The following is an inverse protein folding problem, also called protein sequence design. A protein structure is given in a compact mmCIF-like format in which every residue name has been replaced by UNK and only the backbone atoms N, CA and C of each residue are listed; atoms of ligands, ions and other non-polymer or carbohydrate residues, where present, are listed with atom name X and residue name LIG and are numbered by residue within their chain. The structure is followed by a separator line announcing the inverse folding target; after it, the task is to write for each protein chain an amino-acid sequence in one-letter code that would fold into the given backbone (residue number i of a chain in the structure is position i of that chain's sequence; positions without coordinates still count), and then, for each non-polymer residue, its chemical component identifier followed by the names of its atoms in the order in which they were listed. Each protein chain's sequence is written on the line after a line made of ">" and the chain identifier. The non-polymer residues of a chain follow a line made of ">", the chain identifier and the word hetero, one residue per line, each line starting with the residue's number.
data_IF_897312267280
#
_entry.id   IF_897312267280
#
_cell.length_a   1.000
_cell.length_b   1.000
_cell.length_c   1.000
_cell.angle_alpha   90.00
_cell.angle_beta   90.00
_cell.angle_gamma   90.00
#
_symmetry.space_group_name_H-M   'P 1'
#
loop_
_entity.id
_entity.type
_entity.pdbx_description
1 polymer ?
#
# COMPACT_ATOMS: atom_id res chain seq x y z
N UNK A 1 -6.67 -15.19 -4.65
CA UNK A 1 -5.88 -13.97 -3.96
C UNK A 1 -5.89 -15.12 -2.82
N UNK A 2 -4.85 -14.62 -1.71
CA UNK A 2 -4.55 -15.14 -0.65
C UNK A 2 -5.67 -14.55 0.56
N UNK A 3 -5.90 -15.10 1.59
CA UNK A 3 -6.87 -14.72 2.34
C UNK A 3 -5.90 -14.21 3.86
N UNK A 4 -5.21 -15.21 3.87
CA UNK A 4 -4.09 -15.48 5.47
C UNK A 4 -3.23 -14.20 5.50
N UNK A 5 -3.29 -14.20 7.27
CA UNK A 5 -2.29 -13.39 7.47
C UNK A 5 -0.59 -14.27 7.83
N UNK A 6 0.05 -13.38 7.50
CA UNK A 6 1.53 -13.89 7.42
C UNK A 6 1.88 -14.88 8.73
N UNK A 7 2.92 -15.87 8.69
CA UNK A 7 3.53 -16.88 10.00
C UNK A 7 4.83 -15.95 9.99
N UNK A 8 5.30 -15.73 11.50
CA UNK A 8 5.38 -14.49 12.17
C UNK A 8 7.46 -15.51 11.66
N UNK A 9 7.57 -16.89 10.81
CA UNK A 9 8.91 -17.17 10.65
C UNK A 9 9.33 -16.68 8.75
N UNK A 10 8.01 -16.17 8.16
CA UNK A 10 7.51 -15.38 6.91
C UNK A 10 7.58 -14.13 6.96
N UNK A 11 7.42 -13.48 7.92
CA UNK A 11 7.72 -11.84 8.09
C UNK A 11 8.53 -11.30 8.27
N UNK A 12 9.38 -10.94 7.33
CA UNK A 12 11.02 -10.11 7.26
C UNK A 12 10.74 -8.95 7.75
N UNK A 13 9.77 -8.11 7.05
CA UNK A 13 8.97 -6.50 7.21
C UNK A 13 8.68 -6.33 9.03
N UNK A 14 7.61 -7.16 9.19
CA UNK A 14 7.48 -7.07 10.67
C UNK A 14 8.37 -7.38 11.51
N UNK A 15 9.41 -8.40 11.05
CA UNK A 15 10.83 -8.81 11.94
C UNK A 15 11.53 -7.50 11.87
N UNK A 16 11.43 -6.52 10.92
CA UNK A 16 12.91 -5.40 10.77
C UNK A 16 11.95 -4.08 11.89
N UNK A 17 10.51 -3.96 11.24
CA UNK A 17 9.59 -3.23 12.41
C UNK A 17 10.22 -3.19 13.71
N UNK A 18 9.72 -4.54 14.45
CA UNK A 18 9.90 -4.42 15.60
C UNK A 18 11.34 -4.31 16.09
N UNK A 19 12.54 -4.74 15.45
CA UNK A 19 14.02 -4.56 15.75
C UNK A 19 14.05 -2.93 15.86
N UNK A 20 13.71 -2.46 15.17
CA UNK A 20 13.51 -0.94 15.02
C UNK A 20 12.40 -0.59 15.93
N UNK A 21 11.74 -0.77 16.56
CA UNK A 21 10.76 -0.14 17.27
C UNK A 21 11.41 -0.39 18.81
N UNK A 22 12.21 -1.54 18.47
CA UNK A 22 12.44 -1.77 20.44
C UNK A 22 14.13 -1.57 20.43
N UNK A 23 14.91 -1.03 19.43
CA UNK A 23 16.20 -0.43 19.44
C UNK A 23 16.19 0.72 18.84
N UNK A 24 15.43 0.93 17.92
CA UNK A 24 15.83 2.59 17.46
C UNK A 24 16.64 2.46 15.80
N UNK A 25 16.82 0.72 15.82
CA UNK A 25 17.22 0.18 14.63
C UNK A 25 17.44 -1.01 14.06
N UNK A 26 17.33 -1.09 12.55
CA UNK A 26 17.22 -2.34 12.06
C UNK A 26 18.32 -3.06 11.25
N UNK A 27 18.13 -4.25 10.97
CA UNK A 27 19.21 -4.31 10.10
C UNK A 27 18.71 -3.97 8.71
N UNK A 28 19.54 -4.51 7.24
CA UNK A 28 19.14 -4.60 6.13
C UNK A 28 17.76 -4.98 5.79
N UNK A 29 16.69 -4.96 5.92
CA UNK A 29 15.93 -5.33 4.73
C UNK A 29 15.92 -5.67 3.56
N UNK A 30 16.20 -6.83 3.05
CA UNK A 30 16.81 -6.32 1.37
C UNK A 30 15.36 -6.92 0.71
N UNK A 31 15.28 -6.37 -0.40
CA UNK A 31 14.12 -6.77 -1.23
C UNK A 31 14.77 -7.03 -2.85
N UNK A 32 14.20 -8.33 -2.90
CA UNK A 32 14.63 -9.25 -4.01
C UNK A 32 13.62 -9.03 -5.33
N UNK A 33 14.30 -9.29 -6.68
CA UNK A 33 13.34 -9.05 -7.51
C UNK A 33 14.02 -10.01 -9.08
N UNK A 34 12.94 -10.49 -9.78
CA UNK A 34 13.69 -11.25 -10.76
C UNK A 34 14.38 -10.09 -11.87
N UNK A 35 13.46 -8.89 -11.78
CA UNK A 35 13.55 -7.64 -12.74
C UNK A 35 14.04 -6.49 -12.26
N UNK A 36 15.26 -6.48 -10.89
CA UNK A 36 16.05 -5.17 -10.54
C UNK A 36 16.65 -6.07 -10.04
N UNK A 37 18.15 -5.14 -9.72
CA UNK A 37 19.17 -5.28 -8.84
C UNK A 37 18.33 -5.28 -7.44
N UNK A 38 19.42 -5.91 -6.47
CA UNK A 38 18.98 -6.06 -5.00
C UNK A 38 19.12 -4.76 -4.36
N UNK A 39 17.77 -4.49 -3.64
CA UNK A 39 17.46 -2.94 -3.06
C UNK A 39 17.41 -3.36 -1.55
N UNK A 40 17.58 -2.05 -0.75
CA UNK A 40 17.59 -1.73 0.75
C UNK A 40 15.67 -1.09 0.93
N UNK A 41 14.52 -1.89 1.61
CA UNK A 41 13.95 -0.84 2.38
C UNK A 41 13.88 -0.45 3.74
N UNK A 42 14.34 1.20 3.90
CA UNK A 42 14.83 1.84 5.04
C UNK A 42 13.68 1.83 5.95
N UNK A 43 13.93 0.89 6.86
CA UNK A 43 12.93 0.78 7.86
C UNK A 43 12.44 2.09 8.72
N UNK A 44 13.54 2.45 9.36
CA UNK A 44 12.82 3.99 9.44
C UNK A 44 12.09 4.82 8.73
N UNK A 45 12.23 4.65 7.74
CA UNK A 45 10.81 5.46 6.30
C UNK A 45 9.52 5.04 7.41
N UNK A 46 9.09 3.87 7.59
CA UNK A 46 7.81 3.66 7.99
C UNK A 46 7.60 4.03 9.63
N UNK A 47 8.64 4.54 9.98
CA UNK A 47 8.39 5.28 11.55
C UNK A 47 8.42 6.82 11.15
N UNK A 48 8.11 7.62 9.76
CA UNK A 48 8.39 9.03 9.64
C UNK A 48 7.19 10.11 10.28
N UNK A 49 7.07 10.84 10.45
CA UNK A 49 5.48 11.67 11.05
C UNK A 49 4.91 12.40 10.05
N UNK A 50 4.26 12.45 10.04
CA UNK A 50 3.61 13.65 8.63
C UNK A 50 4.82 14.52 8.50
N UNK A 51 5.62 15.36 8.73
CA UNK A 51 6.40 16.50 8.11
C UNK A 51 7.62 15.72 7.32
N UNK A 52 8.06 14.39 7.70
CA UNK A 52 8.26 13.45 6.73
C UNK A 52 7.97 12.96 5.57
N UNK A 53 6.27 13.04 5.52
CA UNK A 53 6.06 12.13 4.35
C UNK A 53 6.08 12.73 3.27
N UNK A 54 6.05 12.14 2.05
CA UNK A 54 5.78 12.59 0.47
C UNK A 54 4.71 13.26 0.74
N UNK A 55 5.04 14.47 -0.12
CA UNK A 55 3.16 15.33 -0.56
C UNK A 55 2.08 14.56 -0.46
N UNK A 56 2.05 13.31 -1.76
CA UNK A 56 0.69 12.52 -1.38
C UNK A 56 0.72 12.28 -0.40
N UNK A 57 1.48 11.49 0.70
CA UNK A 57 0.73 10.72 1.64
C UNK A 57 0.44 12.01 2.48
N UNK A 58 0.59 13.67 2.64
CA UNK A 58 0.53 13.89 3.25
C UNK A 58 -0.95 14.04 3.13
N UNK A 59 -0.62 14.36 1.31
CA UNK A 59 -2.81 14.83 1.00
C UNK A 59 -3.62 13.92 0.57
N UNK A 60 -3.02 12.42 1.23
CA UNK A 60 -4.48 11.57 1.69
C UNK A 60 -4.63 11.66 2.85
N UNK A 61 -3.57 12.45 3.63
CA UNK A 61 -4.40 12.33 5.17
C UNK A 61 -4.70 13.78 5.70
N UNK A 62 -4.74 14.83 4.73
CA UNK A 62 -5.66 15.58 4.67
C UNK A 62 -6.84 15.39 4.12
N UNK A 63 -7.18 14.74 2.68
CA UNK A 63 -8.48 14.16 2.70
C UNK A 63 -9.38 13.54 3.64
N UNK A 64 -8.46 12.67 4.44
CA UNK A 64 -8.97 11.50 4.74
C UNK A 64 -10.27 11.80 6.17
N UNK A 65 -11.45 11.79 5.68
CA UNK A 65 -12.25 11.88 6.73
C UNK A 65 -13.39 10.45 7.82
N UNK A 66 -13.93 11.08 8.39
CA UNK A 66 -15.29 10.16 9.33
C UNK A 66 -13.98 9.06 9.83
N UNK A 67 -14.92 7.68 9.72
CA UNK A 67 -14.49 6.71 9.83
C UNK A 67 -13.03 5.96 9.01
N UNK A 68 -11.91 6.22 9.22
CA UNK A 68 -10.84 6.13 8.05
C UNK A 68 -10.76 4.25 8.41
N UNK A 69 -10.50 3.39 7.30
CA UNK A 69 -9.66 2.36 7.03
C UNK A 69 -8.15 1.92 6.56
N UNK A 70 -7.05 2.40 7.43
CA UNK A 70 -5.48 2.07 7.17
C UNK A 70 -5.33 0.44 6.10
N UNK A 71 -5.32 0.56 5.20
CA UNK A 71 -4.50 -1.25 4.93
C UNK A 71 -3.16 -0.84 4.46
N UNK A 72 -2.55 -2.32 5.06
CA UNK A 72 -1.08 -2.37 4.96
C UNK A 72 -0.34 -1.79 5.98
N UNK A 73 -0.70 -0.72 6.97
CA UNK A 73 -0.24 0.05 8.00
C UNK A 73 1.04 -0.03 8.38
N UNK A 74 1.41 -1.27 8.02
CA UNK A 74 3.16 -1.47 8.57
C UNK A 74 3.34 -1.38 9.70
N UNK A 75 4.61 0.15 10.48
CA UNK A 75 4.26 0.54 11.76
C UNK A 75 3.28 1.44 11.99
N UNK A 76 2.10 1.75 11.31
CA UNK A 76 1.31 2.73 11.85
C UNK A 76 1.40 3.54 11.82
N UNK A 77 2.17 4.21 10.85
CA UNK A 77 2.76 6.46 10.88
C UNK A 77 1.55 6.94 10.52
N UNK A 78 1.08 6.54 9.49
CA UNK A 78 -0.89 7.34 8.52
C UNK A 78 -1.71 6.92 10.10
N UNK A 79 -2.09 5.38 10.37
CA UNK A 79 -2.82 5.63 11.59
C UNK A 79 -3.03 6.50 12.83
N UNK A 80 -1.34 6.56 13.21
CA UNK A 80 -1.09 7.46 14.31
C UNK A 80 -1.19 8.73 14.12
N UNK A 81 -1.03 9.36 13.10
CA UNK A 81 -1.06 10.75 12.40
C UNK A 81 -2.59 11.19 12.74
N UNK A 82 -3.67 10.41 12.01
CA UNK A 82 -4.91 10.55 12.05
C UNK A 82 -5.51 10.59 13.27
N UNK A 83 -4.90 9.80 13.96
CA UNK A 83 -5.16 9.29 15.59
C UNK A 83 -5.22 11.18 16.43
N UNK A 84 -4.41 11.65 15.82
CA UNK A 84 -3.95 12.87 16.54
C UNK A 84 -4.56 14.61 16.36
N UNK A 85 -4.63 14.01 14.63
CA UNK A 85 -6.05 14.53 14.47
C UNK A 85 -7.40 14.49 14.49
N UNK A 86 -7.45 13.37 15.27
CA UNK A 86 -8.87 13.69 16.24
C UNK A 86 -9.93 12.25 15.31
N UNK A 87 -9.25 11.44 14.45
CA UNK A 87 -9.69 10.69 13.85
C UNK A 87 -10.36 9.36 14.04
N UNK A 88 -11.24 8.51 13.60
CA UNK A 88 -11.48 6.94 13.79
C UNK A 88 -10.95 6.30 12.80
N UNK A 89 -9.50 5.64 13.55
CA UNK A 89 -9.22 4.46 12.69
C UNK A 89 -9.05 3.44 13.06
N UNK A 90 -9.74 2.32 11.78
CA UNK A 90 -8.79 1.16 12.05
C UNK A 90 -7.70 0.61 11.16
N UNK A 91 -6.64 0.30 11.39
CA UNK A 91 -5.38 0.24 10.89
C UNK A 91 -5.39 -1.61 10.79
N UNK A 92 -4.93 -2.04 9.41
CA UNK A 92 -5.35 -3.54 9.14
C UNK A 92 -3.82 -4.18 8.49
N UNK A 93 -3.38 -4.99 8.91
CA UNK A 93 -2.16 -5.77 8.25
C UNK A 93 -2.03 -6.70 8.33
N UNK A 94 -1.34 -7.58 7.31
CA UNK A 94 -1.23 -9.24 7.47
C UNK A 94 -0.08 -9.57 8.71
N UNK A 95 0.83 -8.79 8.63
CA UNK A 95 2.06 -9.22 9.32
C UNK A 95 1.60 -8.97 11.26
N UNK A 96 1.51 -9.77 11.35
CA UNK A 96 1.29 -10.46 13.15
C UNK A 96 2.35 -9.37 14.12
N UNK A 97 3.90 -9.21 13.53
CA UNK A 97 4.68 -8.58 14.01
C UNK A 97 4.63 -6.77 13.95
N UNK A 98 4.06 -6.83 12.55
CA UNK A 98 3.55 -5.07 12.45
C UNK A 98 2.09 -4.93 13.37
N UNK A 99 1.27 -5.81 13.71
CA UNK A 99 0.29 -5.17 14.43
C UNK A 99 0.68 -5.01 15.58
N UNK A 100 1.43 -6.17 15.95
CA UNK A 100 2.00 -5.91 17.93
C UNK A 100 2.66 -4.63 18.10
N UNK A 101 3.59 -4.13 17.15
CA UNK A 101 4.11 -2.21 17.25
C UNK A 101 3.39 -1.76 17.18
N UNK A 102 2.29 -1.50 16.27
CA UNK A 102 0.99 -0.71 16.34
C UNK A 102 0.42 -0.34 17.47
N UNK A 103 -0.13 -1.60 17.89
CA UNK A 103 -0.53 -1.61 19.57
C UNK A 103 1.21 -0.86 20.07
N UNK A 104 1.80 -1.10 20.37
CA UNK A 104 2.62 -1.02 21.34
C UNK A 104 2.90 0.87 21.11
N UNK A 105 2.79 1.27 20.18
CA UNK A 105 3.18 2.43 19.44
C UNK A 105 1.73 3.14 19.62
N UNK A 106 0.64 2.92 20.13
CA UNK A 106 -0.59 3.47 20.56
C UNK A 106 -1.81 3.28 19.23
N UNK A 107 -1.76 2.60 18.52
CA UNK A 107 -2.70 3.08 17.47
C UNK A 107 -3.52 2.25 18.19
N UNK A 108 -5.03 2.73 18.26
CA UNK A 108 -6.28 2.37 19.12
C UNK A 108 -6.94 1.06 18.97
N UNK A 109 -7.50 0.64 17.40
CA UNK A 109 -8.06 -0.07 16.57
C UNK A 109 -6.94 -0.74 15.88
N UNK A 110 -6.18 -2.10 16.09
CA UNK A 110 -5.33 -2.78 14.87
C UNK A 110 -6.40 -4.40 14.81
N UNK A 111 -6.01 -4.86 13.68
CA UNK A 111 -6.53 -6.12 13.46
C UNK A 111 -5.62 -6.95 12.38
N UNK A 112 -4.76 -7.89 12.56
CA UNK A 112 -3.96 -8.63 12.19
C UNK A 112 -5.00 -9.53 10.96
N UNK A 113 -5.11 -8.71 10.02
CA UNK A 113 -6.37 -9.52 8.78
C UNK A 113 -6.00 -9.38 7.19
N UNK A 114 -6.42 -10.21 6.66
CA UNK A 114 -6.59 -9.40 4.99
C UNK A 114 -7.31 -9.12 4.75
N UNK A 115 -7.57 -7.79 3.89
CA UNK A 115 -8.59 -7.22 3.44
C UNK A 115 -9.24 -8.11 2.51
N UNK A 116 -8.71 -8.90 1.63
CA UNK A 116 -10.27 -10.05 0.92
C UNK A 116 -10.40 -10.86 1.59
N UNK A 117 -9.91 -11.28 3.08
CA UNK A 117 -10.80 -12.24 4.11
C UNK A 117 -12.08 -11.88 4.00
N UNK A 118 -13.23 -12.81 4.06
CA UNK A 118 -14.62 -12.91 4.21
C UNK A 118 -15.17 -12.64 5.40
N UNK A 119 -14.48 -12.70 6.30
CA UNK A 119 -15.05 -12.11 7.31
C UNK A 119 -14.63 -10.71 8.02
N UNK A 120 -14.04 -10.48 7.16
CA UNK A 120 -13.28 -8.98 7.58
C UNK A 120 -14.68 -8.15 7.34
N UNK A 121 -15.42 -6.84 7.72
CA UNK A 121 -16.67 -6.55 7.44
C UNK A 121 -16.69 -4.84 8.05
N UNK A 122 -16.77 -4.35 7.18
CA UNK A 122 -17.20 -3.16 7.79
C UNK A 122 -17.81 -1.98 7.02
N UNK A 123 -17.84 -0.72 6.91
CA UNK A 123 -18.20 0.38 6.52
C UNK A 123 -17.37 1.89 6.82
N UNK A 124 -16.36 2.38 5.69
CA UNK A 124 -15.39 3.64 6.25
C UNK A 124 -15.88 4.72 5.46
N UNK A 125 -15.66 5.69 5.90
CA UNK A 125 -15.79 6.81 4.57
C UNK A 125 -14.41 6.86 3.95
N UNK A 126 -13.51 6.60 4.55
CA UNK A 126 -12.27 6.68 3.95
C UNK A 126 -11.46 5.25 3.88
N UNK A 127 -10.87 5.15 2.96
CA UNK A 127 -9.94 3.82 2.70
C UNK A 127 -8.56 4.72 2.45
N UNK A 128 -7.45 4.34 2.87
CA UNK A 128 -6.11 4.63 2.70
C UNK A 128 -5.16 3.11 2.38
N UNK A 129 -4.90 3.01 0.87
CA UNK A 129 -3.78 2.81 0.87
C UNK A 129 -3.03 3.41 0.14
N UNK A 130 -1.49 3.35 1.08
CA UNK A 130 -0.38 4.06 0.92
C UNK A 130 0.87 3.60 0.69
N UNK A 131 1.97 4.07 -0.06
CA UNK A 131 3.01 3.53 -0.53
C UNK A 131 3.13 2.47 -1.21
N UNK A 132 2.56 3.10 -2.16
CA UNK A 132 1.75 2.01 -3.94
C UNK A 132 1.12 0.89 -3.32
N UNK A 133 -0.29 1.46 -3.10
CA UNK A 133 -1.44 0.25 -2.52
C UNK A 133 -1.57 -0.24 -3.47
N UNK A 134 -1.69 0.22 -5.17
CA UNK A 134 -1.92 -0.52 -5.72
C UNK A 134 -1.56 -1.92 -5.84
N UNK A 135 0.12 -2.00 -5.14
CA UNK A 135 0.11 -3.38 -5.27
C UNK A 135 -0.38 -4.89 -4.58
N UNK A 136 -1.32 -4.42 -3.58
CA UNK A 136 -1.98 -5.22 -2.64
C UNK A 136 -2.90 -6.18 -3.83
N UNK A 137 -3.20 -5.67 -5.31
CA UNK A 137 -3.62 -6.41 -6.24
C UNK A 137 -2.81 -7.33 -6.57
N UNK A 138 -1.49 -6.85 -6.76
CA UNK A 138 -0.18 -8.20 -7.17
C UNK A 138 -0.14 -7.93 -8.95
N UNK A 139 -1.26 -8.16 -9.49
CA UNK A 139 -1.57 -7.97 -11.08
C UNK A 139 -2.24 -7.08 -11.54
N UNK A 140 -1.91 -6.66 -12.79
CA UNK A 140 -3.08 -6.02 -13.76
C UNK A 140 -4.63 -6.77 -13.33
N UNK A 141 -4.51 -8.00 -13.02
CA UNK A 141 -5.63 -8.80 -13.71
C UNK A 141 -6.52 -9.03 -12.25
N UNK A 142 -5.89 -8.75 -11.17
CA UNK A 142 -6.58 -8.62 -10.16
C UNK A 142 -7.04 -7.35 -9.41
N UNK A 143 -6.42 -6.20 -10.33
CA UNK A 143 -7.24 -4.82 -9.58
C UNK A 143 -8.51 -4.70 -9.33
N UNK A 144 -9.16 -5.41 -10.56
CA UNK A 144 -11.10 -5.25 -10.59
C UNK A 144 -11.32 -5.99 -9.24
N UNK A 145 -10.41 -7.07 -8.98
CA UNK A 145 -10.78 -7.51 -7.37
C UNK A 145 -10.63 -7.15 -6.25
N UNK A 146 -9.52 -6.30 -6.69
CA UNK A 146 -9.39 -5.12 -5.16
C UNK A 146 -10.45 -4.08 -5.12
N UNK A 147 -10.51 -3.61 -6.18
CA UNK A 147 -11.31 -2.31 -6.24
C UNK A 147 -12.67 -2.70 -5.91
N UNK A 148 -13.23 -4.27 -6.19
CA UNK A 148 -14.66 -4.40 -6.11
C UNK A 148 -14.41 -4.79 -4.46
N UNK A 149 -13.51 -5.10 -3.65
CA UNK A 149 -13.63 -5.58 -2.43
C UNK A 149 -13.44 -4.27 -1.65
N UNK A 150 -12.73 -3.03 -1.75
CA UNK A 150 -12.86 -1.91 -1.57
C UNK A 150 -14.48 -1.13 -1.17
N UNK A 151 -14.89 -1.34 -2.69
CA UNK A 151 -16.17 -0.85 -2.75
C UNK A 151 -16.91 -1.79 -1.48
N UNK A 152 -17.01 -2.77 -1.48
CA UNK A 152 -18.17 -3.38 -0.55
C UNK A 152 -17.78 -2.38 0.88
N UNK A 153 -16.40 -2.27 1.39
CA UNK A 153 -16.11 -1.53 2.81
C UNK A 153 -16.29 0.04 3.01
N UNK A 154 -16.32 0.26 2.01
CA UNK A 154 -16.67 1.83 1.31
C UNK A 154 -17.82 2.76 1.72
N UNK A 155 -18.11 3.03 2.75
CA UNK A 155 -19.71 3.73 2.99
C UNK A 155 -19.88 4.84 1.51
N UNK A 156 -21.52 4.91 1.32
CA UNK A 156 -22.07 5.03 0.56
C UNK A 156 -21.79 6.75 0.13
N UNK A 157 -21.20 7.56 0.77
CA UNK A 157 -20.43 8.98 0.15
C UNK A 157 -18.92 9.09 0.52
N UNK A 158 -18.65 7.67 0.58
CA UNK A 158 -16.91 7.60 1.05
C UNK A 158 -16.16 7.23 -0.05
N UNK A 159 -14.65 7.19 0.12
CA UNK A 159 -13.87 7.70 -0.51
C UNK A 159 -12.67 6.38 -0.08
N UNK A 160 -12.00 6.10 -1.40
CA UNK A 160 -11.14 5.49 -1.41
C UNK A 160 -9.37 6.31 -1.49
N UNK A 161 -8.50 6.58 -1.12
CA UNK A 161 -7.08 7.21 -1.05
C UNK A 161 -6.47 6.36 -1.32
N UNK A 162 -5.48 6.07 -2.90
CA UNK A 162 -4.67 4.79 -2.97
C UNK A 162 -3.33 5.75 -4.14
N UNK A 163 -2.43 5.59 -3.97
CA UNK A 163 -1.33 5.97 -4.72
C UNK A 163 -0.57 4.31 -5.53
N UNK A 164 0.00 5.10 -5.82
CA UNK A 164 1.07 4.44 -7.43
C UNK A 164 2.24 5.11 -8.01
N UNK A 165 2.91 4.08 -8.22
CA UNK A 165 3.51 4.94 -9.23
C UNK A 165 3.35 4.45 -10.85
N UNK A 166 3.98 5.15 -11.87
CA UNK A 166 4.11 5.01 -13.44
C UNK A 166 5.68 4.62 -13.45
N UNK A 167 5.57 2.96 -13.80
CA UNK A 167 7.14 2.66 -14.11
C UNK A 167 7.88 2.73 -15.28
N UNK A 168 7.59 3.45 -16.33
CA UNK A 168 7.27 3.42 -18.20
C UNK A 168 8.85 4.04 -17.75
N UNK A 169 9.51 5.27 -16.67
CA UNK A 169 10.75 5.53 -17.18
C UNK A 169 11.93 4.75 -16.86
N UNK A 170 11.10 3.27 -16.53
CA UNK A 170 12.50 2.57 -16.28
C UNK A 170 12.97 1.56 -18.08
N UNK A 171 12.03 1.77 -18.87
CA UNK A 171 11.98 1.60 -19.90
C UNK A 171 12.04 2.58 -20.93
N UNK A 172 12.59 3.79 -20.21
CA UNK A 172 13.15 5.05 -21.46
C UNK A 172 14.16 4.70 -21.99
N UNK A 173 14.54 4.72 -23.11
CA UNK A 173 16.07 4.47 -23.65
C UNK A 173 16.41 6.23 -23.66
N UNK A 174 18.21 6.44 -23.65
CA UNK A 174 18.97 7.37 -24.05
C UNK A 174 17.95 8.22 -24.97
N UNK A 175 17.59 8.10 -26.21
CA UNK A 175 16.54 9.23 -26.99
C UNK A 175 14.99 9.65 -26.55
N UNK A 176 15.14 9.16 -25.72
CA UNK A 176 13.85 8.99 -24.59
C UNK A 176 11.93 8.38 -25.36
N UNK A 177 12.72 7.48 -26.05
CA UNK A 177 11.85 6.17 -26.21
C UNK A 177 11.48 5.28 -25.53
N UNK A 178 10.45 4.80 -25.92
CA UNK A 178 9.57 3.58 -24.87
C UNK A 178 10.07 1.87 -25.19
N UNK A 179 10.45 1.16 -24.74
CA UNK A 179 11.27 -0.16 -25.09
C UNK A 179 9.79 -1.46 -24.15
N UNK A 180 8.31 -1.02 -24.65
CA UNK A 180 7.57 -1.90 -23.63
C UNK A 180 6.89 -3.04 -24.33
N UNK A 181 7.38 -4.60 -24.57
CA UNK A 181 6.55 -5.28 -24.90
C UNK A 181 5.06 -5.65 -24.35
N UNK A 182 3.88 -4.88 -25.83
CA UNK A 182 2.88 -4.77 -25.41
C UNK A 182 1.92 -6.66 -25.82
N UNK A 183 2.94 -7.26 -26.14
CA UNK A 183 2.16 -9.02 -25.80
C UNK A 183 2.71 -9.28 -24.84
N UNK A 184 3.44 -8.58 -23.81
CA UNK A 184 3.57 -9.38 -22.18
C UNK A 184 3.15 -8.93 -21.20
N UNK A 185 3.40 -9.50 -20.11
CA UNK A 185 2.63 -8.96 -18.82
C UNK A 185 2.57 -7.28 -18.31
N UNK A 186 1.94 -6.88 -18.31
CA UNK A 186 1.28 -5.32 -18.00
C UNK A 186 2.84 -5.07 -17.34
N UNK A 187 3.46 -3.61 -17.79
CA UNK A 187 5.15 -3.28 -17.80
C UNK A 187 5.33 -2.63 -15.95
N UNK A 188 4.19 -2.47 -15.37
CA UNK A 188 3.80 -1.95 -13.84
C UNK A 188 3.55 -3.41 -13.06
N UNK A 189 3.74 -4.72 -13.34
CA UNK A 189 4.17 -5.99 -12.87
C UNK A 189 5.47 -6.22 -12.70
N UNK A 190 5.38 -6.59 -10.86
CA UNK A 190 6.87 -6.50 -10.18
C UNK A 190 6.66 -8.01 -9.52
N UNK A 191 7.91 -8.41 -9.50
CA UNK A 191 8.03 -9.78 -7.86
C UNK A 191 9.06 -9.06 -7.20
N UNK A 192 8.49 -9.60 -6.01
CA UNK A 192 9.25 -9.15 -4.72
C UNK A 192 9.66 -10.13 -3.83
N UNK A 193 10.76 -10.58 -3.17
CA UNK A 193 11.00 -11.23 -2.25
C UNK A 193 11.81 -10.70 -1.10
N UNK A 194 11.18 -10.28 0.14
CA UNK A 194 11.80 -9.88 1.14
C UNK A 194 12.65 -10.67 2.47
N UNK A 195 13.73 -10.32 2.63
CA UNK A 195 14.73 -11.16 3.56
C UNK A 195 15.63 -10.01 4.62
N UNK A 196 15.28 -10.60 5.86
CA UNK A 196 16.03 -9.69 6.63
C UNK A 196 16.59 -10.98 8.02
N UNK A 197 17.66 -10.37 8.00
CA UNK A 197 18.59 -11.24 8.16
C UNK A 197 18.30 -12.75 8.33
N UNK A 198 17.97 -13.75 8.84
CA UNK A 198 17.53 -15.43 8.46
C UNK A 198 15.84 -15.48 8.48
N UNK A 199 15.34 -14.52 7.90
CA UNK A 199 14.05 -14.53 7.78
C UNK A 199 13.64 -14.26 6.60
N UNK A 200 13.02 -15.41 5.53
CA UNK A 200 12.89 -15.03 4.55
C UNK A 200 11.50 -14.97 4.10
N UNK A 201 10.86 -14.29 3.53
CA UNK A 201 9.61 -14.11 2.89
C UNK A 201 9.06 -15.16 1.87
N UNK A 202 7.88 -15.46 1.72
CA UNK A 202 7.47 -16.13 0.12
C UNK A 202 7.79 -15.27 -0.86
N UNK A 203 8.05 -15.33 -1.80
CA UNK A 203 7.76 -14.14 -3.53
C UNK A 203 6.07 -13.73 -2.94
N UNK A 204 6.16 -12.49 -3.21
CA UNK A 204 4.74 -11.90 -4.19
C UNK A 204 4.85 -11.02 -5.14
N UNK A 205 3.57 -10.84 -6.00
CA UNK A 205 3.40 -10.09 -7.10
C UNK A 205 3.21 -8.99 -6.69
N UNK A 206 3.70 -7.46 -7.05
CA UNK A 206 3.40 -6.15 -6.57
C UNK A 206 3.09 -5.03 -8.11
N UNK A 207 1.68 -4.93 -7.87
CA UNK A 207 1.41 -4.11 -8.98
C UNK A 207 2.04 -2.08 -8.94
N UNK A 208 2.47 -1.95 -9.36
CA UNK A 208 2.54 -0.84 -10.33
C UNK A 208 1.49 -0.18 -11.10
N UNK A 209 0.71 1.00 -11.58
CA UNK A 209 -0.29 1.08 -12.35
C UNK A 209 0.14 2.88 -12.87
N UNK A 210 -0.08 2.56 -13.93
CA UNK A 210 -0.55 4.50 -14.38
C UNK A 210 -1.67 4.95 -14.47
N UNK A 211 -1.66 6.06 -14.29
CA UNK A 211 -2.57 7.21 -13.79
C UNK A 211 -4.42 6.76 -15.30
N UNK A 212 -4.25 6.67 -16.44
CA UNK A 212 -4.93 6.06 -17.24
C UNK A 212 -5.18 4.57 -17.18
N UNK A 213 -4.32 3.62 -16.83
CA UNK A 213 -5.14 2.22 -16.54
C UNK A 213 -5.62 2.30 -15.16
N UNK A 214 -5.07 2.62 -13.84
CA UNK A 214 -5.74 2.67 -12.74
C UNK A 214 -7.05 3.40 -13.16
N UNK A 215 -7.73 4.26 -13.83
CA UNK A 215 -9.46 5.12 -14.98
C UNK A 215 -9.83 4.46 -14.77
N UNK A 216 -8.66 3.49 -16.29
CA UNK A 216 -9.87 2.59 -17.17
C UNK A 216 -10.65 1.31 -16.07
N UNK A 217 -9.72 0.62 -14.98
CA UNK A 217 -10.07 -0.15 -14.26
C UNK A 217 -11.21 0.51 -13.18
N UNK A 218 -11.20 1.30 -12.95
CA UNK A 218 -11.86 2.29 -11.71
C UNK A 218 -13.71 2.27 -12.56
N UNK A 219 -13.18 2.48 -13.75
CA UNK A 219 -14.89 2.68 -14.55
C UNK A 219 -15.42 1.31 -14.66
N UNK A 220 -14.31 0.28 -15.16
CA UNK A 220 -14.85 -1.37 -15.19
C UNK A 220 -15.77 -1.11 -14.14
N UNK A 221 -15.25 -1.24 -13.19
CA UNK A 221 -15.84 -1.22 -11.72
C UNK A 221 -17.19 -0.53 -10.94
N UNK A 222 -17.39 0.44 -12.37
CA UNK A 222 -18.50 1.36 -11.54
C UNK A 222 -17.78 2.33 -10.62
N UNK A 223 -16.38 3.18 -10.36
CA UNK A 223 -16.24 4.17 -10.16
C UNK A 223 -15.59 5.13 -10.37
N UNK A 224 -15.37 6.44 -10.03
CA UNK A 224 -14.62 7.44 -10.66
C UNK A 224 -13.41 7.37 -10.29
N UNK A 225 -12.71 7.81 -10.84
CA UNK A 225 -11.31 7.74 -10.64
C UNK A 225 -10.58 9.06 -10.85
N UNK A 226 -10.26 10.57 -9.87
CA UNK A 226 -9.54 11.53 -9.74
C UNK A 226 -8.09 11.71 -9.12
N UNK A 227 -7.09 12.11 -10.08
CA UNK A 227 -5.87 12.28 -9.47
C UNK A 227 -5.74 13.78 -8.77
N UNK A 228 -5.36 13.37 -7.63
CA UNK A 228 -5.62 14.74 -6.67
C UNK A 228 -4.48 15.01 -6.74
N UNK A 229 -3.19 14.38 -6.90
CA UNK A 229 -1.69 14.42 -6.06
C UNK A 229 -1.02 13.98 -7.24
N UNK A 230 0.02 14.49 -8.00
CA UNK A 230 1.31 14.08 -8.17
C UNK A 230 2.54 14.67 -7.89
N UNK A 231 3.34 13.44 -7.19
CA UNK A 231 4.59 13.19 -6.82
C UNK A 231 5.84 13.87 -7.97
N UNK A 232 7.53 13.67 -7.26
CA UNK A 232 7.82 14.23 -7.90
C UNK A 232 8.95 12.99 -8.87
N UNK A 233 8.31 11.61 -8.73
CA UNK A 233 8.47 10.34 -9.66
C UNK A 233 8.09 9.65 -9.65
N UNK A 234 7.00 10.46 -11.01
CA UNK A 234 5.98 9.70 -11.26
C UNK A 234 5.01 9.07 -10.72
N UNK A 235 5.44 9.14 -9.29
CA UNK A 235 4.01 8.99 -8.35
C UNK A 235 3.00 9.82 -8.33
N UNK A 236 1.96 8.93 -7.23
CA UNK A 236 0.55 9.92 -7.52
C UNK A 236 -0.08 9.36 -6.63
N UNK A 237 -1.37 10.26 -6.07
CA UNK A 237 -2.62 9.85 -5.84
C UNK A 237 -3.64 9.76 -5.83
N UNK A 238 -4.24 9.42 -6.27
CA UNK A 238 -5.58 9.16 -6.82
C UNK A 238 -7.11 8.89 -5.59
N UNK A 239 -7.92 9.45 -5.92
CA UNK A 239 -9.14 9.48 -5.28
C UNK A 239 -10.02 8.48 -5.80
N UNK A 240 -10.75 7.68 -5.12
CA UNK A 240 -11.57 6.64 -6.05
C UNK A 240 -12.56 7.16 -5.01
N UNK A 241 -14.21 6.97 -5.68
CA UNK A 241 -15.04 7.19 -5.45
C UNK A 241 -16.31 6.60 -6.20
N UNK A 242 -17.34 6.38 -5.37
CA UNK A 242 -18.75 5.69 -6.33
C UNK A 242 -18.86 6.64 -7.73
N UNK A 243 -19.53 6.12 -9.04
CA UNK A 243 -20.17 6.68 -10.03
C UNK A 243 -21.80 7.20 -9.28
N UNK A 244 -22.10 8.28 -9.36
CA UNK A 244 -23.53 8.98 -9.09
C UNK A 244 -24.38 8.28 -10.25
#
# INVERSE_FOLDING_TARGET
>A
MQTDTLSISQDPMGAAIRDFHLTGKAGRLRVLSSMFEEDEMPVAHLFRTFKDMPRTEQRALEEAYGNVLDIGAGAGCHALELQQQGKSVKAIDISPLSCEVMKERGVKDVECKNVFCPTFIGQFDTILLLMNGTGIAGKLSNLPNLLNRLKQLMSKDGQILIDSSDLKYIYEDEDGAFDIDLNGPYYGEVDYQMVYRNIKGEPFDWLYTDPTMLKAVCEQCGLKCEIIEEGDHYDYLAKITLTI
#
